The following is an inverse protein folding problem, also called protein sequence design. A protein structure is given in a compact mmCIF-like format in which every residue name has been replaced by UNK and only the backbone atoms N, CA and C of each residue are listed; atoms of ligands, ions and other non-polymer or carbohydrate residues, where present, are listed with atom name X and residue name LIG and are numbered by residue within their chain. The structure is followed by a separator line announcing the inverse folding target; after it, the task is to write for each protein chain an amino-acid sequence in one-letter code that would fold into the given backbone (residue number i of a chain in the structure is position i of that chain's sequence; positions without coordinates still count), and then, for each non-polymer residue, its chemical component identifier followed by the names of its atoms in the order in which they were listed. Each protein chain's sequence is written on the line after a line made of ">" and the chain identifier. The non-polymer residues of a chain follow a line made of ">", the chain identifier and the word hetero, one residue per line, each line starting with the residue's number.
data_IF_864002946074
#
_entry.id   IF_864002946074
#
_cell.length_a   1.000
_cell.length_b   1.000
_cell.length_c   1.000
_cell.angle_alpha   90.00
_cell.angle_beta   90.00
_cell.angle_gamma   90.00
#
_symmetry.space_group_name_H-M   'P 1'
#
loop_
_entity.id
_entity.type
_entity.pdbx_description
1 polymer ?
#
# COMPACT_ATOMS: atom_id res chain seq x y z
N UNK A 1 1.76 -2.99 -3.61
CA UNK A 1 2.72 -2.77 -4.64
C UNK A 1 4.10 -3.54 -4.06
N UNK A 2 4.27 -4.24 -5.10
CA UNK A 2 5.63 -5.23 -4.80
C UNK A 2 6.71 -4.44 -5.61
N UNK A 3 8.03 -4.67 -4.46
CA UNK A 3 9.68 -4.25 -5.20
C UNK A 3 10.30 -5.44 -4.26
N UNK A 4 11.42 -6.21 -5.30
CA UNK A 4 12.28 -6.09 -5.40
C UNK A 4 12.62 -6.14 -3.47
N UNK A 5 13.32 -7.35 -3.55
CA UNK A 5 14.03 -7.61 -1.69
C UNK A 5 15.04 -6.33 -2.15
N UNK A 6 16.20 -6.93 -2.65
CA UNK A 6 17.36 -6.17 -2.96
C UNK A 6 17.29 -4.29 -3.22
N UNK A 7 16.01 -4.11 -3.89
CA UNK A 7 15.72 -2.49 -3.96
C UNK A 7 14.38 -2.12 -3.52
N UNK A 8 14.26 -2.57 -2.32
CA UNK A 8 13.40 -1.53 -0.90
C UNK A 8 14.27 -0.16 -0.44
N UNK A 9 13.44 0.38 -0.33
CA UNK A 9 14.23 2.00 0.34
C UNK A 9 15.15 2.17 -0.80
N UNK A 10 14.59 2.51 -2.08
CA UNK A 10 16.06 2.66 -2.94
C UNK A 10 14.75 4.03 -3.63
N UNK A 11 13.57 4.08 -3.51
CA UNK A 11 12.49 5.36 -4.16
C UNK A 11 11.74 4.52 -4.76
N UNK A 12 12.25 3.39 -5.76
CA UNK A 12 11.23 2.57 -6.65
C UNK A 12 9.82 2.34 -6.52
N UNK A 13 9.26 2.31 -5.41
CA UNK A 13 7.95 2.31 -4.67
C UNK A 13 7.12 3.67 -5.24
N UNK A 14 7.55 4.51 -4.93
CA UNK A 14 7.48 6.09 -5.24
C UNK A 14 7.26 6.63 -6.32
N UNK A 15 8.15 6.19 -7.25
CA UNK A 15 8.20 5.91 -8.71
C UNK A 15 7.11 5.78 -9.46
N UNK A 16 7.44 4.63 -9.39
CA UNK A 16 5.41 3.48 -9.60
C UNK A 16 4.70 3.74 -9.29
N UNK A 17 4.19 4.57 -8.04
CA UNK A 17 3.04 5.81 -7.62
C UNK A 17 2.90 6.81 -8.28
N UNK A 18 3.93 7.51 -8.93
CA UNK A 18 4.14 8.94 -9.46
C UNK A 18 3.11 8.21 -10.77
N UNK A 19 3.75 7.78 -11.55
CA UNK A 19 3.20 6.83 -12.88
C UNK A 19 1.76 6.25 -12.55
N UNK A 20 1.61 5.75 -11.51
CA UNK A 20 0.31 4.69 -11.32
C UNK A 20 -0.59 6.27 -11.10
N UNK A 21 -1.17 6.97 -10.29
CA UNK A 21 -1.61 7.88 -9.76
C UNK A 21 -1.84 9.24 -11.19
N UNK A 22 -0.72 9.27 -11.96
CA UNK A 22 -1.14 10.13 -13.23
C UNK A 22 -2.28 9.28 -14.26
N UNK A 23 -1.88 8.03 -14.62
CA UNK A 23 -2.37 7.11 -15.36
C UNK A 23 -3.98 6.85 -15.06
N UNK A 24 -4.18 7.12 -13.38
CA UNK A 24 -5.61 7.16 -12.59
C UNK A 24 -6.40 7.93 -13.24
N UNK A 25 -5.59 9.40 -13.59
CA UNK A 25 -6.40 10.59 -13.15
C UNK A 25 -6.89 10.77 -14.61
N UNK A 26 -6.04 10.29 -15.89
CA UNK A 26 -6.52 10.33 -16.92
C UNK A 26 -7.68 9.56 -17.58
N UNK A 27 -7.31 8.25 -16.38
CA UNK A 27 -8.74 7.10 -16.73
C UNK A 27 -9.99 7.30 -15.88
N UNK A 28 -9.84 8.76 -15.35
CA UNK A 28 -10.84 9.22 -14.20
C UNK A 28 -11.41 8.49 -13.21
N UNK A 29 -10.56 8.01 -12.60
CA UNK A 29 -10.78 7.07 -11.36
C UNK A 29 -10.84 8.09 -10.61
N UNK A 30 -11.99 8.22 -9.31
CA UNK A 30 -12.56 9.27 -8.28
C UNK A 30 -11.11 8.85 -7.22
N UNK A 31 -11.33 7.74 -6.78
CA UNK A 31 -10.29 6.81 -5.49
C UNK A 31 -9.42 5.85 -5.41
N UNK A 32 -8.41 5.64 -5.50
CA UNK A 32 -7.74 4.46 -4.99
C UNK A 32 -7.69 4.31 -3.91
N UNK A 33 -7.75 2.84 -3.43
CA UNK A 33 -7.52 1.99 -2.07
C UNK A 33 -6.74 1.37 -2.27
N UNK A 34 -6.12 1.26 -0.78
CA UNK A 34 -4.52 -0.28 -0.75
C UNK A 34 -4.88 -0.45 0.33
N UNK A 35 -4.81 -1.75 0.40
CA UNK A 35 -4.75 -2.90 1.46
C UNK A 35 -3.61 -2.80 1.87
N UNK A 36 -3.29 -2.92 3.28
CA UNK A 36 -1.71 -3.29 3.84
C UNK A 36 -2.35 -4.46 4.82
N UNK A 37 -1.73 -5.76 5.01
CA UNK A 37 -1.32 -6.54 5.91
C UNK A 37 -0.50 -6.04 6.85
N UNK A 38 -1.40 -5.64 8.19
CA UNK A 38 -0.53 -5.27 9.45
C UNK A 38 -0.34 -6.43 10.31
N UNK A 39 1.27 -6.32 11.02
CA UNK A 39 2.06 -4.74 10.92
C UNK A 39 3.20 -5.10 9.86
N UNK A 40 3.11 -3.61 9.15
CA UNK A 40 3.90 -3.31 8.25
C UNK A 40 3.96 -2.04 7.95
N UNK A 41 5.20 -1.58 8.73
CA UNK A 41 5.35 0.16 8.97
C UNK A 41 6.08 0.51 7.77
N UNK A 42 7.10 0.13 6.99
CA UNK A 42 7.14 0.44 6.15
C UNK A 42 6.05 0.55 4.70
N UNK A 43 5.48 -0.27 4.66
CA UNK A 43 3.66 -0.06 3.66
C UNK A 43 3.16 1.23 4.38
N UNK A 44 3.07 1.00 5.71
CA UNK A 44 1.83 2.25 5.77
C UNK A 44 2.84 3.99 5.68
N UNK A 45 4.08 4.00 6.14
CA UNK A 45 4.84 5.04 5.78
C UNK A 45 4.65 5.04 4.38
N UNK A 46 5.04 4.38 3.69
CA UNK A 46 5.21 4.47 1.82
C UNK A 46 4.01 4.96 1.24
N UNK A 47 2.30 4.46 1.64
CA UNK A 47 1.26 4.83 1.07
C UNK A 47 1.27 6.22 2.03
N UNK A 48 1.17 6.79 2.95
CA UNK A 48 1.45 7.90 3.66
C UNK A 48 1.96 9.02 2.91
N UNK A 49 3.10 8.52 2.67
CA UNK A 49 3.84 9.45 2.32
C UNK A 49 3.19 10.03 0.25
N UNK A 50 2.70 8.91 0.08
CA UNK A 50 2.26 9.30 -1.58
C UNK A 50 0.88 9.89 -1.74
N UNK A 51 0.50 10.30 -0.19
CA UNK A 51 -1.09 10.90 -0.25
C UNK A 51 -1.95 10.03 -0.10
N UNK A 52 -2.03 8.92 0.50
CA UNK A 52 -3.31 7.94 1.09
C UNK A 52 -3.48 8.07 2.57
N UNK A 53 -4.38 8.09 2.63
CA UNK A 53 -5.19 8.28 4.11
C UNK A 53 -5.89 6.89 4.89
N UNK A 54 -5.92 6.28 6.22
CA UNK A 54 -6.46 5.59 6.53
C UNK A 54 -7.63 5.53 6.39
N UNK A 55 -8.40 4.31 5.83
CA UNK A 55 -9.66 4.56 5.99
C UNK A 55 -10.55 3.62 7.09
N UNK A 56 -9.73 2.62 7.43
CA UNK A 56 -10.00 1.31 8.49
C UNK A 56 -9.18 0.49 8.87
N UNK A 57 -9.71 -0.76 9.61
CA UNK A 57 -8.99 -1.69 9.18
C UNK A 57 -9.70 -2.47 9.92
N UNK A 58 -9.74 -3.75 9.08
CA UNK A 58 -9.98 -4.84 9.28
C UNK A 58 -9.32 -5.65 10.08
N UNK A 59 -10.18 -6.29 11.83
CA UNK A 59 -9.32 -6.79 12.72
C UNK A 59 -9.24 -8.20 12.59
N UNK A 60 -8.25 -9.22 12.69
CA UNK A 60 -8.21 -10.39 12.48
C UNK A 60 -8.94 -11.18 11.23
N UNK A 61 -9.32 -10.43 10.15
CA UNK A 61 -9.74 -10.83 9.14
C UNK A 61 -9.21 -12.12 7.96
N UNK A 62 -7.66 -12.16 8.05
CA UNK A 62 -7.12 -13.04 7.26
C UNK A 62 -5.96 -14.11 8.08
N UNK A 63 -6.21 -15.85 7.68
CA UNK A 63 -5.13 -16.51 8.33
C UNK A 63 -4.26 -16.50 7.15
N UNK A 64 -2.69 -16.68 8.32
CA UNK A 64 -1.94 -17.03 7.11
C UNK A 64 -0.40 -17.23 7.75
N UNK A 65 0.36 -17.99 7.99
CA UNK A 65 1.62 -18.72 8.58
C UNK A 65 1.56 -18.56 10.13
N UNK A 66 0.20 -19.19 10.12
CA UNK A 66 -0.21 -20.12 11.71
C UNK A 66 -0.53 -18.64 12.32
N UNK A 67 -0.73 -17.32 11.74
CA UNK A 67 -1.66 -16.78 12.76
C UNK A 67 -2.51 -16.05 12.20
N UNK A 68 -3.64 -15.18 12.54
CA UNK A 68 -4.53 -14.56 12.34
C UNK A 68 -3.68 -12.69 12.15
N UNK A 69 -4.29 -11.96 10.71
CA UNK A 69 -3.81 -10.36 10.84
C UNK A 69 -4.63 -9.80 10.34
N UNK A 70 -4.66 -8.61 10.93
CA UNK A 70 -5.04 -7.44 10.49
C UNK A 70 -4.67 -7.01 8.74
N UNK A 71 -5.99 -6.05 8.39
CA UNK A 71 -5.42 -5.09 6.76
C UNK A 71 -6.43 -3.87 6.97
N UNK A 72 -5.40 -3.06 7.26
CA UNK A 72 -6.05 -1.67 6.72
C UNK A 72 -6.23 -0.98 5.34
#
# INVERSE_FOLDING_TARGET
>A
MYVAESSRRTGIARTLYASLSHLLAKQRYYRAYAGITLPNEASVALHGAVGFEPVGVYRGVAFKLDRWCDVS
#
